data_IF_837538113523
#
_entry.id   IF_837538113523
#
_cell.length_a   1.000
_cell.length_b   1.000
_cell.length_c   1.000
_cell.angle_alpha   90.00
_cell.angle_beta   90.00
_cell.angle_gamma   90.00
#
_symmetry.space_group_name_H-M   'P 1'
#
loop_
_entity.id
_entity.type
_entity.pdbx_description
1 polymer ?
#
# COMPACT_ATOMS: atom_id res chain seq x y z
N UNK A 1 9.49 16.60 30.20
CA UNK A 1 9.79 17.48 29.05
C UNK A 1 10.01 16.94 28.21
N UNK A 2 9.36 16.61 26.78
CA UNK A 2 9.48 16.08 25.61
C UNK A 2 8.70 15.23 25.64
N UNK A 3 7.86 14.88 24.93
CA UNK A 3 7.30 13.51 24.38
C UNK A 3 8.18 12.99 23.20
N UNK A 4 8.54 11.96 23.45
CA UNK A 4 9.18 10.86 22.59
C UNK A 4 8.47 11.38 21.27
N UNK A 5 9.48 11.26 20.23
CA UNK A 5 8.52 11.32 18.73
C UNK A 5 7.87 9.69 18.19
N UNK A 6 6.71 9.96 17.80
CA UNK A 6 6.20 8.72 17.43
C UNK A 6 5.66 8.42 16.05
N UNK A 7 4.90 6.97 16.03
CA UNK A 7 4.36 6.54 14.59
C UNK A 7 3.41 5.66 14.82
N UNK A 8 1.94 6.05 13.83
CA UNK A 8 0.63 5.16 14.17
C UNK A 8 0.51 5.43 12.80
N UNK A 9 -0.72 4.73 12.65
CA UNK A 9 -1.64 4.63 11.62
C UNK A 9 -2.59 3.82 11.48
N UNK A 10 -3.25 3.36 10.27
CA UNK A 10 -4.21 2.50 10.16
C UNK A 10 -4.44 1.49 8.90
N UNK A 11 -5.16 0.52 8.74
CA UNK A 11 -5.19 -0.15 7.67
C UNK A 11 -6.38 -1.20 7.70
N UNK A 12 -6.69 -1.10 6.11
CA UNK A 12 -8.43 -2.04 5.77
C UNK A 12 -7.77 -2.48 4.53
N UNK A 13 -8.55 -4.21 4.43
CA UNK A 13 -8.36 -4.95 3.68
C UNK A 13 -9.71 -5.40 3.44
N UNK A 14 -10.47 -4.92 2.87
CA UNK A 14 -11.64 -5.47 2.34
C UNK A 14 -11.54 -6.50 1.12
N UNK A 15 -11.74 -7.68 0.86
CA UNK A 15 -11.75 -8.56 -0.39
C UNK A 15 -13.17 -9.23 -0.39
N UNK A 16 -13.50 -9.62 -1.90
CA UNK A 16 -14.51 -9.72 -2.71
C UNK A 16 -14.39 -10.66 -3.51
N UNK A 17 -14.89 -12.03 -3.83
CA UNK A 17 -14.97 -12.77 -4.72
C UNK A 17 -16.39 -12.56 -5.03
N UNK A 18 -15.93 -12.18 -6.51
CA UNK A 18 -16.99 -11.63 -7.51
C UNK A 18 -17.32 -13.13 -8.37
N UNK A 19 -16.80 -13.94 -8.50
CA UNK A 19 -16.75 -15.39 -9.15
C UNK A 19 -15.90 -16.52 -8.09
N UNK A 20 -16.23 -17.84 -8.92
CA UNK A 20 -15.56 -19.42 -8.02
C UNK A 20 -13.64 -18.56 -8.68
N UNK A 21 -13.82 -18.46 -9.58
CA UNK A 21 -11.93 -17.79 -10.07
C UNK A 21 -11.78 -16.79 -10.19
N UNK A 22 -12.57 -15.85 -9.80
CA UNK A 22 -12.17 -14.57 -9.56
C UNK A 22 -12.19 -13.84 -8.21
N UNK A 23 -11.25 -13.39 -7.65
CA UNK A 23 -11.32 -12.48 -6.42
C UNK A 23 -10.54 -10.69 -6.46
N UNK A 24 -11.06 -9.57 -6.07
CA UNK A 24 -10.59 -8.51 -5.52
C UNK A 24 -10.53 -8.33 -4.41
N UNK A 25 -8.91 -7.54 -4.06
CA UNK A 25 -8.86 -6.80 -2.85
C UNK A 25 -8.46 -5.86 -3.03
N UNK A 26 -9.07 -5.21 -1.79
CA UNK A 26 -8.84 -3.45 -1.73
C UNK A 26 -7.76 -3.55 -0.41
N UNK A 27 -6.06 -2.93 -0.45
CA UNK A 27 -5.84 -2.72 0.59
C UNK A 27 -5.61 -1.17 0.92
N UNK A 28 -5.85 -0.26 1.64
CA UNK A 28 -5.53 0.97 2.14
C UNK A 28 -5.17 1.03 3.17
N UNK A 29 -4.04 1.88 3.29
CA UNK A 29 -3.02 2.69 4.50
C UNK A 29 -2.87 3.71 4.89
N UNK A 30 -3.19 3.99 5.78
CA UNK A 30 -2.50 5.54 6.24
C UNK A 30 -1.52 5.46 7.63
N UNK A 31 -0.30 6.73 7.22
CA UNK A 31 0.31 6.17 8.35
C UNK A 31 0.90 8.00 8.50
N UNK A 32 1.33 7.97 9.50
CA UNK A 32 1.43 9.50 10.17
C UNK A 32 2.96 9.47 11.36
N UNK A 33 3.84 10.18 11.18
CA UNK A 33 4.82 10.57 12.71
C UNK A 33 4.36 11.59 13.09
N UNK A 34 4.67 11.48 14.57
CA UNK A 34 4.60 12.85 15.39
C UNK A 34 5.64 12.97 16.28
N UNK A 35 5.99 14.14 15.39
CA UNK A 35 8.03 14.40 15.55
C UNK A 35 8.45 13.92 14.21
N UNK A 36 9.95 14.59 14.51
CA UNK A 36 10.60 13.50 12.86
C UNK A 36 10.79 12.31 13.87
N UNK A 37 10.10 11.30 13.29
CA UNK A 37 10.16 9.98 13.65
C UNK A 37 10.77 9.51 12.52
N UNK A 38 11.08 9.84 11.35
CA UNK A 38 11.81 9.24 10.18
C UNK A 38 11.19 7.99 9.54
N UNK A 39 10.08 7.34 9.98
CA UNK A 39 9.41 6.55 9.10
C UNK A 39 9.21 6.21 8.00
N UNK A 40 8.81 7.71 7.59
CA UNK A 40 8.12 7.95 6.20
C UNK A 40 9.59 7.78 5.19
N UNK A 41 10.57 8.98 5.86
CA UNK A 41 11.64 8.84 5.15
C UNK A 41 11.72 10.27 4.44
N UNK A 42 10.70 11.30 4.64
CA UNK A 42 10.63 12.83 4.35
C UNK A 42 12.26 13.24 4.92
N UNK A 43 12.69 13.44 6.18
CA UNK A 43 13.08 14.35 7.04
C UNK A 43 12.53 15.46 7.37
N UNK A 44 11.25 15.50 7.35
CA UNK A 44 10.37 16.40 7.93
C UNK A 44 9.16 15.79 8.92
N UNK A 45 9.12 16.31 10.37
CA UNK A 45 8.21 16.02 11.36
C UNK A 45 6.42 16.11 10.77
N UNK A 46 5.96 14.98 11.55
CA UNK A 46 4.20 15.35 10.90
C UNK A 46 4.06 14.55 9.88
N UNK A 47 5.06 14.13 9.31
CA UNK A 47 4.96 13.63 8.12
C UNK A 47 3.85 12.53 7.77
N UNK A 48 3.35 12.46 6.65
CA UNK A 48 2.23 11.01 6.50
C UNK A 48 2.39 10.67 4.82
N UNK A 49 1.56 9.49 5.04
CA UNK A 49 1.46 8.57 3.87
C UNK A 49 0.33 7.74 3.46
N UNK A 50 -0.63 8.05 2.28
CA UNK A 50 -1.88 6.99 2.44
C UNK A 50 -0.95 6.15 0.79
N UNK A 51 -1.44 5.26 1.13
CA UNK A 51 -0.90 3.93 0.50
C UNK A 51 -2.61 3.52 -0.21
N UNK A 52 -2.86 2.80 -1.25
CA UNK A 52 -3.73 2.13 -1.82
C UNK A 52 -3.11 0.87 -2.81
N UNK A 53 -3.67 0.07 -2.67
CA UNK A 53 -3.22 -1.12 -3.82
C UNK A 53 -4.82 -1.91 -4.54
N UNK A 54 -4.95 -2.02 -5.00
CA UNK A 54 -6.03 -2.91 -6.07
C UNK A 54 -5.21 -3.95 -6.29
N UNK A 55 -5.68 -5.29 -6.31
CA UNK A 55 -5.45 -6.99 -6.63
C UNK A 55 -6.49 -7.45 -7.19
N UNK A 56 -6.29 -7.78 -8.39
CA UNK A 56 -6.97 -8.94 -8.98
C UNK A 56 -6.34 -10.25 -8.65
N UNK A 57 -7.38 -11.23 -8.43
CA UNK A 57 -6.65 -12.43 -7.66
C UNK A 57 -7.25 -13.63 -9.43
N UNK A 58 -6.98 -13.93 -10.53
CA UNK A 58 -7.64 -14.68 -11.43
C UNK A 58 -7.12 -16.09 -11.45
N UNK A 59 -8.02 -17.41 -11.77
CA UNK A 59 -7.85 -18.53 -11.12
C UNK A 59 -8.53 -19.22 -12.25
N UNK A 60 -7.34 -20.13 -13.44
CA UNK A 60 -7.97 -20.63 -14.33
C UNK A 60 -7.05 -22.28 -14.40
N UNK A 61 -7.81 -23.22 -13.74
CA UNK A 61 -6.94 -24.78 -13.82
C UNK A 61 -6.12 -24.57 -12.37
N UNK A 62 -4.44 -25.07 -12.68
CA UNK A 62 -3.28 -24.66 -12.28
C UNK A 62 -3.11 -23.14 -11.97
N UNK A 63 -3.13 -22.21 -12.94
CA UNK A 63 -2.41 -21.01 -12.90
C UNK A 63 -3.52 -19.96 -12.22
N UNK A 64 -3.11 -19.31 -11.66
CA UNK A 64 -3.70 -18.14 -11.15
C UNK A 64 -2.08 -16.65 -11.40
N UNK A 65 -3.45 -15.49 -12.11
CA UNK A 65 -2.81 -14.59 -12.60
C UNK A 65 -3.65 -13.41 -11.31
N UNK A 66 -2.39 -12.56 -10.72
CA UNK A 66 -2.27 -11.62 -10.57
C UNK A 66 -1.67 -10.40 -10.60
N UNK A 67 -2.94 -9.38 -11.06
CA UNK A 67 -2.67 -7.84 -11.50
C UNK A 67 -2.55 -7.63 -10.26
N UNK A 68 -1.58 -6.26 -9.74
CA UNK A 68 -1.98 -5.25 -9.10
C UNK A 68 -1.79 -4.05 -9.16
N UNK A 69 -2.20 -3.10 -8.99
CA UNK A 69 -2.13 -1.53 -8.91
C UNK A 69 -2.11 -0.94 -7.26
N UNK A 70 -0.78 0.10 -7.51
CA UNK A 70 -0.54 0.40 -5.85
C UNK A 70 -0.61 2.07 -6.31
N UNK A 71 -0.97 3.01 -5.56
CA UNK A 71 -1.13 4.54 -5.71
C UNK A 71 -0.59 4.96 -4.48
N UNK A 72 0.24 5.75 -3.87
CA UNK A 72 1.12 6.06 -2.77
C UNK A 72 1.05 7.57 -3.01
N UNK A 73 0.75 8.68 -1.81
CA UNK A 73 0.60 10.05 -1.72
C UNK A 73 1.00 10.28 -0.32
N UNK A 74 2.22 10.82 -0.16
CA UNK A 74 2.94 11.67 0.99
C UNK A 74 2.43 13.02 1.30
N UNK A 75 2.19 13.44 2.49
CA UNK A 75 2.36 15.04 2.92
C UNK A 75 3.71 15.88 2.23
N UNK A 76 4.60 14.53 2.10
CA UNK A 76 6.35 15.29 2.30
C UNK A 76 7.26 14.82 0.68
N UNK A 77 8.06 15.04 0.61
CA UNK A 77 8.45 14.17 -0.59
C UNK A 77 9.59 12.73 -0.23
N UNK A 78 8.75 11.96 -0.17
CA UNK A 78 9.16 10.52 0.06
C UNK A 78 9.57 9.36 -0.86
N UNK A 79 9.27 10.15 -2.46
CA UNK A 79 9.64 8.98 -3.37
C UNK A 79 10.56 9.76 -4.08
N UNK A 80 11.78 9.52 -4.16
CA UNK A 80 12.80 9.97 -5.11
C UNK A 80 12.75 11.55 -5.52
N UNK A 81 12.38 12.96 -4.71
CA UNK A 81 11.51 14.32 -4.70
C UNK A 81 10.69 14.42 -5.38
N UNK A 82 9.77 13.32 -5.03
CA UNK A 82 8.15 13.70 -5.49
C UNK A 82 7.78 12.95 -3.78
N UNK A 83 5.89 13.29 -3.78
CA UNK A 83 5.13 13.81 -3.37
C UNK A 83 4.22 12.15 -3.52
N UNK A 84 4.47 11.76 -4.82
CA UNK A 84 3.39 10.49 -5.47
C UNK A 84 4.29 9.40 -5.81
N UNK A 85 3.58 8.29 -5.67
CA UNK A 85 4.13 7.41 -6.46
C UNK A 85 3.20 6.96 -7.17
N UNK A 86 2.88 5.73 -8.32
CA UNK A 86 2.25 5.40 -9.10
C UNK A 86 3.19 3.62 -9.66
N UNK A 87 2.54 2.75 -9.11
CA UNK A 87 3.35 1.03 -9.54
C UNK A 87 2.07 0.49 -10.23
N UNK A 88 2.46 -0.60 -10.84
CA UNK A 88 1.85 -1.82 -11.30
C UNK A 88 2.75 -3.20 -11.36
N UNK A 89 2.23 -4.26 -10.93
CA UNK A 89 3.02 -5.43 -10.50
C UNK A 89 2.01 -6.66 -11.41
N UNK A 90 2.88 -7.56 -12.11
CA UNK A 90 1.27 -8.53 -12.34
C UNK A 90 2.72 -10.06 -12.55
N UNK A 91 1.82 -10.78 -11.26
CA UNK A 91 2.49 -11.66 -10.84
C UNK A 91 1.47 -13.24 -11.16
N UNK A 92 2.53 -14.48 -12.38
CA UNK A 92 1.20 -15.47 -12.43
C UNK A 92 2.49 -16.65 -11.66
N UNK A 93 1.31 -17.14 -10.41
CA UNK A 93 1.37 -18.69 -9.62
C UNK A 93 1.46 -19.79 -10.48
N UNK A 94 1.92 -21.05 -10.25
CA UNK A 94 1.39 -22.13 -11.36
C UNK A 94 1.49 -23.59 -10.23
N UNK A 95 0.62 -23.86 -10.03
CA UNK A 95 0.12 -24.95 -8.60
C UNK A 95 0.31 -26.42 -9.32
N UNK A 96 1.33 -27.00 -8.91
CA UNK A 96 1.57 -29.14 -9.09
C UNK A 96 1.19 -29.70 -8.08
#
# INVERSE_FOLDING_TARGET
>A
GDEAPGFYGAALYPQIATSDSFKIGLRTEYFVEDGDFGAIGTGVEDSSVFATTLTGNYTIGSLTIIPELRLDSASEAAFVGDKALSSFALAAVYSF
#
